data_IF_657855364451
#
_entry.id   IF_657855364451
#
_cell.length_a   1.000
_cell.length_b   1.000
_cell.length_c   1.000
_cell.angle_alpha   90.00
_cell.angle_beta   90.00
_cell.angle_gamma   90.00
#
_symmetry.space_group_name_H-M   'P 1'
#
loop_
_entity.id
_entity.type
_entity.pdbx_description
1 polymer ?
#
# COMPACT_ATOMS: atom_id res chain seq x y z
N UNK A 1 -0.82 -6.11 7.87
CA UNK A 1 -1.24 -6.28 6.02
C UNK A 1 -0.68 -5.23 5.10
N UNK A 2 0.32 -5.77 4.41
CA UNK A 2 1.09 -5.34 2.97
C UNK A 2 1.13 -5.66 2.43
N UNK A 3 -0.62 -4.56 1.63
CA UNK A 3 -0.84 -5.08 0.72
C UNK A 3 -0.61 -3.82 -0.31
N UNK A 4 -0.03 -3.42 -1.00
CA UNK A 4 0.31 -2.53 -2.64
C UNK A 4 -0.91 -2.51 -3.74
N UNK A 5 -0.74 -1.20 -4.12
CA UNK A 5 -1.39 -0.95 -5.14
C UNK A 5 -1.14 -1.72 -6.12
N UNK A 6 -0.04 -2.25 -6.63
CA UNK A 6 0.24 -2.97 -7.87
C UNK A 6 -0.13 -4.27 -7.72
N UNK A 7 -0.61 -5.18 -6.20
CA UNK A 7 -0.92 -6.33 -5.97
C UNK A 7 -2.30 -6.60 -6.51
N UNK A 8 -3.15 -5.71 -6.65
CA UNK A 8 -4.15 -5.95 -7.14
C UNK A 8 -4.65 -5.89 -8.85
N UNK A 9 -5.21 -7.03 -8.99
CA UNK A 9 -5.26 -7.01 -10.98
C UNK A 9 -6.81 -6.71 -10.16
N UNK A 10 -7.37 -6.15 -11.06
CA UNK A 10 -8.82 -5.94 -11.22
C UNK A 10 -9.39 -6.64 -12.82
N UNK A 11 -8.59 -7.04 -13.56
CA UNK A 11 -9.35 -7.64 -14.64
C UNK A 11 -9.25 -8.68 -14.56
N UNK A 12 -8.81 -9.71 -13.98
CA UNK A 12 -8.26 -11.16 -13.60
C UNK A 12 -9.16 -11.08 -12.14
N UNK A 13 -9.73 -9.88 -11.61
CA UNK A 13 -9.94 -10.26 -10.06
C UNK A 13 -9.13 -10.79 -9.45
N UNK A 14 -7.85 -10.79 -9.19
CA UNK A 14 -6.65 -11.50 -8.26
C UNK A 14 -6.36 -10.45 -7.48
N UNK A 15 -5.72 -10.99 -6.41
CA UNK A 15 -4.63 -10.29 -5.54
C UNK A 15 -3.85 -11.01 -4.92
N UNK A 16 -2.03 -10.34 -5.16
CA UNK A 16 -1.13 -11.34 -4.78
C UNK A 16 -1.01 -10.94 -3.25
N UNK A 17 -0.28 -11.31 -2.82
CA UNK A 17 -0.02 -11.70 -1.30
C UNK A 17 1.47 -12.23 -0.99
N UNK A 18 2.37 -11.04 -0.85
CA UNK A 18 3.75 -11.71 -0.93
C UNK A 18 3.82 -11.61 0.66
N UNK A 19 5.02 -12.96 0.67
CA UNK A 19 5.64 -13.29 1.97
C UNK A 19 6.50 -12.64 2.33
N UNK A 20 7.13 -12.85 4.11
CA UNK A 20 8.31 -11.90 4.26
C UNK A 20 9.06 -12.82 4.61
N UNK A 21 9.35 -14.55 4.41
CA UNK A 21 9.85 -15.17 5.02
C UNK A 21 10.54 -16.40 4.11
N UNK A 22 10.77 -16.29 2.85
CA UNK A 22 11.15 -16.91 2.19
C UNK A 22 10.03 -18.16 1.21
N UNK A 23 8.89 -17.54 2.09
CA UNK A 23 7.48 -18.70 1.17
C UNK A 23 7.49 -17.83 -0.25
N UNK A 24 6.40 -18.46 -1.57
CA UNK A 24 6.24 -18.15 -2.52
C UNK A 24 5.22 -17.42 -2.09
N UNK A 25 4.44 -16.44 -3.11
CA UNK A 25 4.22 -15.58 -3.29
C UNK A 25 2.31 -16.52 -3.63
N UNK A 26 1.53 -15.83 -3.25
CA UNK A 26 0.12 -16.51 -3.22
C UNK A 26 -0.80 -15.43 -4.09
N UNK A 27 -1.66 -16.23 -4.91
CA UNK A 27 -2.44 -15.29 -5.89
C UNK A 27 -3.99 -15.75 -4.88
N UNK A 28 -4.89 -14.71 -4.55
CA UNK A 28 -5.85 -15.01 -3.94
C UNK A 28 -6.92 -14.64 -4.96
N UNK A 29 -8.21 -14.75 -5.50
CA UNK A 29 -9.32 -14.44 -6.06
C UNK A 29 -10.02 -13.38 -5.16
N UNK A 30 -9.93 -12.27 -6.00
CA UNK A 30 -10.56 -10.62 -5.70
C UNK A 30 -12.30 -10.86 -5.65
N UNK A 31 -13.26 -11.27 -4.50
CA UNK A 31 -14.76 -11.31 -5.14
C UNK A 31 -15.69 -10.10 -5.69
N UNK A 32 -16.02 -9.96 -6.56
CA UNK A 32 -16.69 -9.03 -7.11
C UNK A 32 -17.46 -8.26 -7.01
N UNK A 33 -18.17 -8.60 -5.70
CA UNK A 33 -18.81 -7.59 -4.96
C UNK A 33 -18.24 -6.46 -4.61
N UNK A 34 -17.09 -6.99 -3.83
CA UNK A 34 -15.81 -6.13 -3.49
C UNK A 34 -15.54 -4.90 -4.27
N UNK A 35 -15.23 -5.17 -5.44
CA UNK A 35 -14.61 -4.74 -6.33
C UNK A 35 -14.88 -3.13 -6.36
N UNK A 36 -16.16 -2.85 -6.71
CA UNK A 36 -16.96 -1.28 -6.63
C UNK A 36 -16.50 -0.57 -5.76
N UNK A 37 -16.25 -1.13 -3.78
CA UNK A 37 -15.56 -0.58 -2.83
C UNK A 37 -14.21 -0.58 -2.53
N UNK A 38 -13.36 -1.33 -3.10
CA UNK A 38 -12.12 -1.33 -3.53
C UNK A 38 -11.54 -0.36 -4.52
N UNK A 39 -12.55 0.12 -5.53
CA UNK A 39 -12.13 0.87 -6.67
C UNK A 39 -12.72 2.27 -5.72
N UNK A 40 -13.58 2.60 -5.00
CA UNK A 40 -13.73 3.90 -4.38
C UNK A 40 -12.97 4.46 -3.83
N UNK A 41 -12.72 3.51 -2.74
CA UNK A 41 -11.81 3.51 -1.71
C UNK A 41 -9.87 4.00 -1.93
N UNK A 42 -9.43 3.02 -3.44
CA UNK A 42 -8.39 3.47 -4.02
C UNK A 42 -8.88 4.77 -4.84
N UNK A 43 -9.18 5.07 -5.11
CA UNK A 43 -9.39 6.61 -5.58
C UNK A 43 -9.35 7.45 -4.58
N UNK A 44 -9.80 7.39 -3.66
CA UNK A 44 -10.06 7.96 -2.34
C UNK A 44 -8.33 8.24 -2.05
N UNK A 45 -7.71 7.20 -1.97
CA UNK A 45 -6.22 6.91 -1.48
C UNK A 45 -5.37 7.64 -2.94
N UNK A 46 -5.81 7.67 -3.78
CA UNK A 46 -5.21 8.03 -4.77
C UNK A 46 -5.15 9.74 -4.74
N UNK A 47 -6.34 10.53 -4.29
CA UNK A 47 -6.60 11.75 -4.12
C UNK A 47 -5.39 12.50 -3.14
N UNK A 48 -5.25 11.60 -1.69
CA UNK A 48 -4.70 11.83 -1.10
C UNK A 48 -3.34 11.72 -1.33
N UNK A 49 -2.71 10.75 -2.00
CA UNK A 49 -1.75 10.31 -2.12
C UNK A 49 -0.93 11.56 -3.15
N UNK A 50 -2.02 12.01 -4.30
CA UNK A 50 -1.13 12.95 -4.91
C UNK A 50 -1.40 14.56 -4.30
N UNK A 51 -2.15 14.75 -3.19
CA UNK A 51 -1.66 15.49 -2.55
C UNK A 51 -0.26 15.83 -1.77
N UNK A 52 -0.37 14.72 -0.72
CA UNK A 52 1.02 13.91 0.01
C UNK A 52 2.33 14.76 -1.26
N UNK A 53 2.25 14.07 -2.49
CA UNK A 53 2.70 14.06 -3.67
C UNK A 53 3.70 15.62 -4.02
N UNK A 54 2.81 16.60 -4.20
CA UNK A 54 2.89 18.11 -3.91
C UNK A 54 3.56 18.57 -3.21
N UNK A 55 3.32 17.89 -1.88
CA UNK A 55 3.37 18.75 -0.77
C UNK A 55 4.95 17.77 -0.70
N UNK A 56 5.34 17.19 -1.53
CA UNK A 56 6.77 16.15 -0.94
C UNK A 56 6.98 15.46 0.10
N UNK A 57 6.12 14.82 0.53
CA UNK A 57 5.25 13.74 1.75
C UNK A 57 4.76 12.75 1.45
N UNK A 58 4.87 11.45 2.13
CA UNK A 58 3.87 10.08 2.17
C UNK A 58 4.26 9.51 1.01
N UNK A 59 5.54 9.25 0.94
CA UNK A 59 6.22 8.68 0.48
C UNK A 59 6.24 6.95 1.21
N UNK A 60 6.57 5.61 0.43
CA UNK A 60 6.34 4.24 0.88
C UNK A 60 8.05 4.04 0.98
N UNK A 61 8.28 3.49 2.60
CA UNK A 61 9.34 2.74 2.56
C UNK A 61 9.62 1.98 2.02
N UNK A 62 10.81 1.84 1.29
CA UNK A 62 11.19 0.43 1.06
C UNK A 62 12.04 -0.88 1.23
N UNK A 63 12.07 -1.94 1.14
CA UNK A 63 13.00 -2.29 1.57
C UNK A 63 14.84 -2.23 1.02
N UNK A 64 15.58 -2.21 1.77
CA UNK A 64 17.00 -1.44 1.13
C UNK A 64 17.40 -2.16 -0.26
N UNK A 65 17.34 -3.51 -0.18
CA UNK A 65 17.52 -4.05 -1.64
C UNK A 65 16.63 -3.79 -2.84
N UNK A 66 15.08 -2.77 -2.54
CA UNK A 66 14.06 -2.89 -3.34
C UNK A 66 14.52 -1.25 -3.73
N UNK A 67 14.82 -0.17 -2.46
CA UNK A 67 15.68 1.22 -2.17
C UNK A 67 16.22 1.49 -3.63
N UNK A 68 17.46 0.47 -3.68
CA UNK A 68 18.85 0.58 -3.97
C UNK A 68 18.43 0.10 -5.61
N UNK A 69 17.80 -0.29 -6.12
CA UNK A 69 17.18 -1.00 -6.99
C UNK A 69 16.51 -0.06 -8.11
N UNK A 70 15.35 0.12 -7.24
CA UNK A 70 14.20 1.24 -7.64
C UNK A 70 14.19 2.94 -6.76
N UNK A 71 14.76 3.52 -7.32
CA UNK A 71 14.52 4.41 -6.37
C UNK A 71 14.33 5.54 -6.28
N UNK A 72 13.04 5.73 -7.25
CA UNK A 72 11.79 6.47 -7.34
C UNK A 72 10.64 5.52 -7.36
N UNK A 73 10.76 4.47 -6.99
CA UNK A 73 9.69 3.49 -6.61
C UNK A 73 9.34 4.05 -5.29
N UNK A 74 9.78 4.73 -4.54
CA UNK A 74 9.04 5.13 -2.83
C UNK A 74 7.83 6.19 -3.05
N UNK A 75 8.02 7.10 -4.69
CA UNK A 75 7.02 7.63 -5.00
C UNK A 75 5.93 7.39 -6.10
N UNK A 76 6.42 6.33 -6.40
CA UNK A 76 5.52 5.71 -7.55
C UNK A 76 4.32 5.05 -6.85
N UNK A 77 3.10 5.34 -7.60
CA UNK A 77 1.70 4.85 -6.69
C UNK A 77 1.42 3.44 -6.76
N UNK A 78 2.02 2.47 -7.43
CA UNK A 78 1.74 1.15 -7.96
C UNK A 78 2.42 0.81 -6.47
N UNK A 79 3.56 1.69 -5.66
CA UNK A 79 4.28 0.84 -4.43
C UNK A 79 3.45 1.35 -3.06
N UNK A 80 2.55 2.20 -3.18
CA UNK A 80 1.38 2.89 -2.05
C UNK A 80 0.66 1.65 -1.80
N UNK A 81 0.66 1.46 -0.07
CA UNK A 81 -0.75 0.97 0.41
C UNK A 81 -1.93 1.20 0.00
N UNK A 82 -2.29 -0.34 -0.32
CA UNK A 82 -3.95 -0.35 -0.71
C UNK A 82 -4.72 0.47 0.76
N UNK A 83 -4.31 -0.01 2.19
CA UNK A 83 -4.96 0.43 3.17
C UNK A 83 -3.78 1.37 3.95
N UNK A 84 -3.21 2.85 3.67
CA UNK A 84 -2.79 3.29 3.97
C UNK A 84 -2.70 4.08 5.67
N UNK A 85 -1.76 4.18 6.63
CA UNK A 85 -2.16 4.56 7.80
C UNK A 85 -2.45 6.25 7.69
N UNK A 86 -3.74 6.18 8.76
CA UNK A 86 -4.06 7.56 8.96
C UNK A 86 -2.53 8.89 8.74
N UNK A 87 -1.82 8.09 9.80
CA UNK A 87 -0.61 9.59 10.17
C UNK A 87 0.51 8.94 9.19
N UNK A 88 1.20 10.10 8.89
CA UNK A 88 2.71 10.02 8.47
C UNK A 88 3.65 9.97 9.83
N UNK A 89 5.09 9.57 9.21
CA UNK A 89 6.00 9.08 10.12
C UNK A 89 7.01 10.09 9.51
N UNK A 90 8.36 11.02 9.85
CA UNK A 90 9.47 11.22 9.71
C UNK A 90 10.64 10.20 10.07
N UNK A 91 11.16 9.95 8.96
CA UNK A 91 12.42 8.67 9.32
C UNK A 91 13.35 9.88 9.57
N UNK A 92 14.29 8.80 11.15
CA UNK A 92 15.29 9.62 11.43
C UNK A 92 16.60 9.56 10.65
N UNK A 93 16.40 8.80 10.14
CA UNK A 93 17.80 8.42 9.01
C UNK A 93 18.35 9.25 7.66
N UNK A 94 16.97 9.42 7.23
CA UNK A 94 17.29 10.30 5.83
C UNK A 94 15.78 11.99 5.99
N UNK A 95 15.33 11.80 6.98
CA UNK A 95 14.87 13.06 7.06
C UNK A 95 13.01 13.18 6.53
N UNK A 96 13.14 11.92 5.36
CA UNK A 96 11.96 12.00 4.87
C UNK A 96 10.45 11.57 5.01
N UNK A 97 9.36 12.06 4.97
CA UNK A 97 8.19 11.80 5.53
C UNK A 97 7.23 10.65 4.55
N UNK A 98 6.99 9.41 5.46
CA UNK A 98 6.52 8.23 4.85
C UNK A 98 5.15 8.19 5.46
N UNK A 99 4.83 6.56 4.89
CA UNK A 99 3.25 6.54 5.56
C UNK A 99 3.45 4.96 5.55
N UNK A 100 2.87 4.44 6.69
CA UNK A 100 2.79 3.34 7.44
C UNK A 100 1.51 2.04 6.52
N UNK A 101 1.60 1.18 6.88
CA UNK A 101 0.16 0.26 6.19
C UNK A 101 -0.21 0.59 7.89
N UNK A 102 -2.35 0.84 7.57
CA UNK A 102 -2.76 0.07 8.49
C UNK A 102 -2.10 -0.96 9.69
N UNK A 103 -2.06 -0.79 10.64
CA UNK A 103 -2.41 -2.12 11.63
C UNK A 103 -3.17 -3.14 11.23
N UNK A 104 -2.95 -4.46 11.55
CA UNK A 104 -3.62 -5.25 11.16
C UNK A 104 -5.04 -5.69 12.37
N UNK A 105 -4.83 -4.99 13.75
CA UNK A 105 -5.77 -4.98 14.83
C UNK A 105 -6.57 -3.85 14.13
N UNK A 106 -6.25 -3.13 13.52
CA UNK A 106 -7.70 -1.89 13.08
C UNK A 106 -7.97 -2.15 12.07
N UNK A 107 -7.98 -3.22 11.40
CA UNK A 107 -8.79 -3.98 9.73
C UNK A 107 -9.43 -4.91 10.71
N UNK A 108 -8.80 -5.92 11.98
CA UNK A 108 -9.58 -6.95 12.11
C UNK A 108 -11.03 -6.44 12.77
N UNK A 109 -10.84 -5.18 13.95
CA UNK A 109 -12.10 -4.94 14.35
C UNK A 109 -13.18 -4.42 12.97
N UNK A 110 -12.16 -3.61 12.45
CA UNK A 110 -13.61 -2.80 11.76
C UNK A 110 -14.12 -3.68 10.46
N UNK A 111 -14.02 -5.30 10.67
CA UNK A 111 -14.11 -6.09 9.86
C UNK A 111 -15.38 -7.31 11.20
N UNK A 112 -15.09 -7.45 11.86
CA UNK A 112 -15.88 -7.88 13.20
C UNK A 112 -16.53 -7.00 13.89
N UNK A 113 -17.40 -5.86 13.19
CA UNK A 113 -18.53 -4.92 13.58
C UNK A 113 -19.54 -4.77 12.32
#
# INVERSE_FOLDING_TARGET
MQLRIKDIDFESNTVTIHSEKGDKNRIVMLPKNIKPDLKEHISLCKNQYLNDLELGHGLVKLPDALSKKYPNASKEWGWHWVFPAKDHYIDKINGNIYKHHIHESNLQKAINS
#
